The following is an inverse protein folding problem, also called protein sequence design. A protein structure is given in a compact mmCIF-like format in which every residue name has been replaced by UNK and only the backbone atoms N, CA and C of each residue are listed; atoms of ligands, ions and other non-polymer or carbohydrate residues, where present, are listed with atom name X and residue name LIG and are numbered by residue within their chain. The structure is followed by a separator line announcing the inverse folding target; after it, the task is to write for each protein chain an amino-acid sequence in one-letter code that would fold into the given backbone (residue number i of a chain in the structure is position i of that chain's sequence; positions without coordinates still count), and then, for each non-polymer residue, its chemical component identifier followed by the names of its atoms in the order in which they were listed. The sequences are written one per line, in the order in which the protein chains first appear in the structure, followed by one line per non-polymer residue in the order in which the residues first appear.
data_IF_188353145834
#
_entry.id   IF_188353145834
#
_cell.length_a   1.000
_cell.length_b   1.000
_cell.length_c   1.000
_cell.angle_alpha   90.00
_cell.angle_beta   90.00
_cell.angle_gamma   90.00
#
_symmetry.space_group_name_H-M   'P 1'
#
loop_
_entity.id
_entity.type
_entity.pdbx_description
1 polymer ?
#
# COMPACT_ATOMS: atom_id res chain seq x y z
N UNK A 1 11.42 -20.05 11.12
CA UNK A 1 10.22 -19.72 10.75
C UNK A 1 11.36 -18.31 9.38
N UNK A 2 10.85 -18.47 8.26
CA UNK A 2 11.33 -17.85 7.01
C UNK A 2 10.03 -17.21 6.52
N UNK A 3 9.98 -16.10 6.31
CA UNK A 3 8.66 -15.57 5.59
C UNK A 3 8.81 -14.92 4.06
N UNK A 4 7.74 -15.18 3.84
CA UNK A 4 7.51 -14.78 1.87
C UNK A 4 6.78 -14.18 1.64
N UNK A 5 7.24 -13.01 1.21
CA UNK A 5 6.33 -11.67 0.81
C UNK A 5 6.15 -11.56 -0.98
N UNK A 6 5.22 -12.06 -1.52
CA UNK A 6 4.80 -11.93 -2.78
C UNK A 6 3.94 -10.51 -3.20
N UNK A 7 4.24 -10.29 -4.05
CA UNK A 7 3.63 -9.04 -4.65
C UNK A 7 3.23 -8.94 -5.90
N UNK A 8 1.86 -8.94 -6.07
CA UNK A 8 0.98 -9.45 -7.34
C UNK A 8 0.18 -8.71 -7.81
N UNK A 9 0.16 -8.25 -9.11
CA UNK A 9 -0.84 -6.92 -9.72
C UNK A 9 -2.41 -7.66 -9.63
N UNK A 10 -2.91 -7.50 -9.16
CA UNK A 10 -4.65 -7.80 -8.85
C UNK A 10 -5.28 -8.46 -10.14
N UNK A 11 -5.45 -7.26 -11.13
CA UNK A 11 -5.99 -7.63 -12.40
C UNK A 11 -5.48 -8.57 -13.37
N UNK A 12 -4.31 -8.96 -13.59
CA UNK A 12 -3.28 -9.61 -14.47
C UNK A 12 -2.59 -10.96 -13.90
N UNK A 13 -2.36 -10.78 -12.63
CA UNK A 13 -1.82 -12.10 -11.99
C UNK A 13 -2.87 -13.31 -11.12
N UNK A 14 -3.93 -12.96 -11.24
CA UNK A 14 -4.79 -13.92 -10.18
C UNK A 14 -4.69 -15.04 -10.93
N UNK A 15 -4.52 -15.89 -11.86
CA UNK A 15 -3.74 -17.52 -12.41
C UNK A 15 -2.92 -17.46 -11.79
N UNK A 16 -1.98 -17.16 -11.75
CA UNK A 16 -0.69 -17.35 -11.62
C UNK A 16 -0.27 -17.49 -9.70
N UNK A 17 -1.32 -16.53 -9.23
CA UNK A 17 -1.50 -16.06 -7.55
C UNK A 17 -1.68 -17.39 -7.08
N UNK A 18 -3.28 -17.90 -7.83
CA UNK A 18 -4.06 -18.60 -7.50
C UNK A 18 -3.25 -20.41 -7.37
N UNK A 19 -2.72 -20.22 -8.56
CA UNK A 19 -1.80 -21.67 -8.91
C UNK A 19 -0.60 -21.49 -7.85
N UNK A 20 0.15 -20.65 -7.14
CA UNK A 20 0.95 -20.30 -6.02
C UNK A 20 0.37 -20.52 -4.91
N UNK A 21 -0.67 -20.23 -4.57
CA UNK A 21 -1.42 -20.40 -3.35
C UNK A 21 -1.85 -21.70 -3.53
N UNK A 22 -2.75 -22.64 -4.08
CA UNK A 22 -2.88 -23.87 -3.91
C UNK A 22 -2.38 -25.13 -4.68
N UNK A 23 -1.25 -24.92 -5.09
CA UNK A 23 -0.20 -25.68 -5.61
C UNK A 23 1.03 -25.50 -5.43
N UNK A 24 1.95 -24.64 -5.15
CA UNK A 24 3.38 -23.84 -5.12
C UNK A 24 3.42 -23.98 -3.08
N UNK A 25 2.97 -22.91 -2.99
CA UNK A 25 3.05 -22.77 -0.93
C UNK A 25 2.81 -23.81 -0.58
N UNK A 26 1.52 -24.76 -0.57
CA UNK A 26 1.63 -26.06 0.01
C UNK A 26 2.91 -26.92 0.17
N UNK A 27 3.29 -27.24 -1.13
CA UNK A 27 4.71 -28.42 -1.37
C UNK A 27 5.88 -27.64 -0.80
N UNK A 28 5.96 -26.31 -0.68
CA UNK A 28 7.22 -25.33 -0.30
C UNK A 28 7.21 -25.72 1.44
N UNK A 29 5.98 -25.70 2.01
CA UNK A 29 5.86 -25.76 3.29
C UNK A 29 5.88 -26.91 3.96
N UNK A 30 5.54 -28.12 2.98
CA UNK A 30 5.85 -29.36 3.99
C UNK A 30 7.28 -29.80 3.28
N UNK A 31 7.94 -29.49 2.05
CA UNK A 31 9.14 -29.63 2.20
C UNK A 31 10.37 -28.51 3.48
N UNK A 32 10.05 -27.48 3.43
CA UNK A 32 10.54 -26.73 4.27
C UNK A 32 10.70 -27.56 5.96
N UNK A 33 9.22 -27.90 6.52
CA UNK A 33 8.71 -28.80 7.40
C UNK A 33 9.78 -29.81 7.50
N UNK A 34 9.85 -31.00 6.70
CA UNK A 34 10.44 -32.15 6.38
C UNK A 34 12.55 -32.35 6.68
N UNK A 35 12.89 -30.96 5.62
CA UNK A 35 13.85 -30.96 5.46
C UNK A 35 14.63 -30.16 6.44
N UNK A 36 14.25 -29.40 6.78
CA UNK A 36 15.16 -28.26 7.39
C UNK A 36 14.25 -27.96 8.98
N UNK A 37 13.26 -28.55 9.42
CA UNK A 37 12.37 -28.34 10.48
C UNK A 37 12.00 -26.07 10.75
N UNK A 38 11.90 -26.13 9.70
CA UNK A 38 11.31 -24.53 9.12
C UNK A 38 10.03 -24.53 8.49
N UNK A 39 9.19 -23.73 9.56
CA UNK A 39 8.17 -23.26 9.06
C UNK A 39 7.93 -22.37 8.12
N UNK A 40 7.40 -22.30 6.97
CA UNK A 40 7.03 -21.37 5.65
C UNK A 40 5.89 -20.46 5.92
N UNK A 41 6.10 -19.30 5.97
CA UNK A 41 4.64 -18.37 5.86
C UNK A 41 4.84 -17.67 4.75
N UNK A 42 3.42 -17.57 4.56
CA UNK A 42 3.41 -16.54 2.82
C UNK A 42 2.46 -15.41 3.48
N UNK A 43 2.97 -14.14 3.12
CA UNK A 43 2.34 -13.15 3.29
C UNK A 43 1.58 -12.50 1.56
N UNK A 44 0.15 -12.27 1.50
CA UNK A 44 -0.22 -11.00 0.35
C UNK A 44 0.00 -9.83 0.41
N UNK A 45 0.82 -8.91 0.08
CA UNK A 45 0.90 -7.61 0.59
C UNK A 45 -0.84 -6.58 -0.21
N UNK A 46 -1.40 -7.35 -0.98
CA UNK A 46 -2.80 -7.02 -1.66
C UNK A 46 -4.05 -7.58 -0.70
N UNK A 47 -3.77 -8.62 -0.32
CA UNK A 47 -4.85 -9.22 0.26
C UNK A 47 -5.09 -9.37 1.48
N UNK A 48 -6.12 -8.39 2.27
CA UNK A 48 -6.38 -8.18 3.31
C UNK A 48 -6.35 -6.30 3.16
N UNK A 49 -5.72 -5.46 2.76
CA UNK A 49 -5.74 -4.24 2.27
C UNK A 49 -7.62 -3.64 2.87
N UNK A 50 -7.92 -3.46 3.91
CA UNK A 50 -9.40 -2.95 3.86
C UNK A 50 -9.65 -1.76 3.40
N UNK A 51 -10.45 -1.83 2.50
CA UNK A 51 -10.97 -0.36 1.89
C UNK A 51 -10.72 0.90 2.39
N UNK A 52 -10.24 0.97 3.86
CA UNK A 52 -10.43 2.39 4.74
C UNK A 52 -8.88 2.82 4.36
N UNK A 53 -7.84 1.73 4.08
CA UNK A 53 -6.42 2.07 3.66
C UNK A 53 -6.59 2.84 2.28
N UNK A 54 -7.35 2.62 1.36
CA UNK A 54 -7.50 3.05 0.01
C UNK A 54 -7.74 4.79 0.43
N UNK A 55 -8.98 5.13 1.18
CA UNK A 55 -9.36 6.14 1.30
C UNK A 55 -8.13 7.35 2.06
N UNK A 56 -7.61 6.33 3.14
CA UNK A 56 -6.55 7.41 3.95
C UNK A 56 -4.74 7.47 3.24
N UNK A 57 -4.71 6.97 1.81
CA UNK A 57 -3.47 6.68 1.18
C UNK A 57 -2.35 6.45 1.73
N UNK A 58 -2.78 5.33 3.10
CA UNK A 58 -1.63 4.63 3.96
C UNK A 58 -1.50 3.04 3.44
N UNK A 59 -1.94 2.57 1.93
CA UNK A 59 -1.69 1.28 1.36
C UNK A 59 -0.24 1.16 1.49
N UNK A 60 0.63 2.18 0.79
CA UNK A 60 2.01 1.75 0.68
C UNK A 60 2.88 1.58 1.74
N UNK A 61 2.90 2.14 3.07
CA UNK A 61 3.14 2.50 4.49
C UNK A 61 2.90 1.36 4.93
N UNK A 62 1.34 0.53 4.95
CA UNK A 62 1.17 -0.81 5.24
C UNK A 62 2.14 -1.61 4.70
N UNK A 63 2.28 -1.42 3.42
CA UNK A 63 3.01 -2.19 2.85
C UNK A 63 4.62 -2.69 2.88
N UNK A 64 5.14 -1.60 3.05
CA UNK A 64 6.46 -1.18 3.96
C UNK A 64 6.26 -2.10 5.13
N UNK A 65 5.24 -1.85 5.67
CA UNK A 65 5.87 -2.36 7.37
C UNK A 65 5.93 -3.64 7.50
N UNK A 66 4.85 -4.02 6.55
CA UNK A 66 4.65 -5.54 6.59
C UNK A 66 6.01 -6.31 6.16
N UNK A 67 6.56 -5.56 5.21
CA UNK A 67 8.14 -6.04 4.40
C UNK A 67 9.41 -6.15 5.39
N UNK A 68 9.04 -4.81 6.59
CA UNK A 68 9.75 -4.54 7.56
C UNK A 68 9.67 -6.10 8.88
N UNK A 69 8.66 -6.30 8.91
CA UNK A 69 8.23 -6.81 9.64
C UNK A 69 8.61 -8.18 9.25
N UNK A 70 8.47 -8.97 7.97
CA UNK A 70 8.83 -9.58 7.85
C UNK A 70 10.12 -10.18 8.01
N UNK A 71 10.91 -8.85 7.11
CA UNK A 71 12.59 -8.86 7.97
C UNK A 71 12.92 -9.21 8.85
N UNK A 72 12.42 -8.60 9.91
CA UNK A 72 12.67 -8.48 11.51
C UNK A 72 12.60 -10.10 12.09
N UNK A 73 11.10 -10.61 11.53
CA UNK A 73 10.79 -11.89 12.44
C UNK A 73 11.81 -13.22 11.79
N UNK A 74 12.14 -13.10 10.47
CA UNK A 74 12.64 -14.09 9.87
C UNK A 74 13.84 -14.10 9.94
N UNK A 75 14.56 -15.97 10.84
CA UNK A 75 15.82 -16.38 11.29
C UNK A 75 16.81 -16.23 10.26
N UNK A 76 16.36 -15.78 9.37
CA UNK A 76 17.62 -16.27 8.09
C UNK A 76 17.45 -15.61 6.78
N UNK A 77 16.39 -15.65 6.14
CA UNK A 77 16.02 -15.43 4.40
C UNK A 77 14.61 -14.85 4.55
N UNK A 78 14.37 -13.88 3.73
CA UNK A 78 13.51 -13.25 3.24
C UNK A 78 13.55 -13.11 1.97
N UNK A 79 12.24 -13.33 1.58
CA UNK A 79 12.44 -13.68 -0.44
C UNK A 79 11.44 -12.41 -0.36
N UNK A 80 11.30 -11.73 -1.79
CA UNK A 80 10.50 -10.67 -2.11
C UNK A 80 9.89 -10.95 -4.03
N UNK A 81 9.11 -11.52 -3.79
CA UNK A 81 8.85 -11.58 -5.96
C UNK A 81 7.96 -10.70 -6.11
N UNK A 82 8.72 -9.97 -6.81
CA UNK A 82 7.77 -8.91 -8.03
C UNK A 82 7.33 -9.76 -9.17
N UNK A 83 6.29 -10.11 -9.16
CA UNK A 83 5.32 -10.53 -10.23
C UNK A 83 4.54 -9.95 -10.96
N UNK A 84 4.47 -9.85 -12.31
CA UNK A 84 4.85 -9.22 -13.63
C UNK A 84 5.60 -7.91 -14.18
N UNK A 85 5.78 -7.33 -15.44
CA UNK A 85 6.16 -6.52 -16.24
C UNK A 85 5.66 -5.09 -16.00
N UNK A 86 4.37 -5.03 -15.01
CA UNK A 86 3.97 -3.89 -15.33
C UNK A 86 4.15 -2.78 -14.19
N UNK A 87 4.54 -1.71 -13.94
CA UNK A 87 4.90 -1.12 -12.93
C UNK A 87 3.71 -0.63 -11.95
N UNK A 88 2.47 -0.70 -11.98
CA UNK A 88 1.06 -0.47 -11.64
C UNK A 88 1.26 1.05 -11.34
N UNK A 89 0.32 1.21 -10.22
CA UNK A 89 0.13 2.71 -9.59
C UNK A 89 0.67 3.30 -8.85
N UNK A 90 1.46 4.59 -9.49
CA UNK A 90 2.32 5.29 -8.11
C UNK A 90 1.33 6.42 -7.68
N UNK A 91 0.93 5.87 -5.92
CA UNK A 91 0.04 6.74 -5.46
C UNK A 91 1.00 8.25 -5.19
N UNK A 92 0.45 9.25 -4.90
CA UNK A 92 0.55 9.95 -4.55
C UNK A 92 1.44 10.27 -2.76
N UNK A 93 2.25 10.93 -2.26
CA UNK A 93 3.17 10.53 -1.21
C UNK A 93 1.75 11.18 -0.20
N UNK A 94 1.65 10.40 0.94
CA UNK A 94 0.92 10.67 1.90
C UNK A 94 1.12 11.71 3.12
N UNK A 95 2.29 11.72 3.36
CA UNK A 95 3.58 12.63 3.82
C UNK A 95 4.14 13.55 3.17
N UNK A 96 4.54 14.84 3.28
CA UNK A 96 5.04 15.44 2.82
C UNK A 96 5.89 16.38 3.73
N UNK A 97 7.50 16.06 3.75
CA UNK A 97 8.24 17.29 5.07
C UNK A 97 7.50 18.77 4.40
N UNK A 98 7.29 19.72 5.59
CA UNK A 98 7.53 21.23 5.78
C UNK A 98 7.63 21.94 4.83
N UNK A 99 9.13 21.79 4.95
CA UNK A 99 10.17 22.52 4.32
C UNK A 99 9.81 22.24 2.60
N UNK A 100 9.89 21.33 2.13
CA UNK A 100 9.72 20.65 1.07
C UNK A 100 8.21 20.90 0.44
N UNK A 101 7.56 20.71 1.23
CA UNK A 101 5.74 20.97 0.79
C UNK A 101 6.06 22.43 0.32
N UNK A 102 6.51 23.43 1.37
CA UNK A 102 6.42 25.14 1.07
C UNK A 102 7.30 25.20 0.14
N UNK A 103 8.30 24.64 -0.23
CA UNK A 103 9.06 25.21 -1.14
C UNK A 103 8.54 24.57 -2.71
N UNK A 104 7.32 23.61 -2.81
CA UNK A 104 6.39 23.22 -3.69
C UNK A 104 5.97 24.07 -3.60
N UNK A 105 5.35 24.77 -3.00
CA UNK A 105 4.06 25.32 -2.57
C UNK A 105 4.41 26.94 -3.65
N UNK A 106 5.48 27.24 -3.11
CA UNK A 106 5.97 28.45 -3.83
C UNK A 106 6.29 28.45 -5.39
N UNK A 107 6.87 27.21 -5.50
CA UNK A 107 7.49 27.32 -6.91
C UNK A 107 5.76 26.69 -7.83
N UNK A 108 4.92 26.08 -7.40
CA UNK A 108 3.30 25.81 -8.13
C UNK A 108 2.90 27.51 -7.86
N UNK A 109 2.68 28.13 -7.27
CA UNK A 109 2.13 29.15 -7.36
C UNK A 109 2.57 30.51 -7.91
N UNK A 110 3.89 30.44 -8.37
CA UNK A 110 4.47 31.09 -9.68
C UNK A 110 4.15 30.65 -10.91
N UNK A 111 3.47 29.46 -10.89
CA UNK A 111 3.47 28.93 -12.51
C UNK A 111 1.58 28.70 -12.53
N UNK A 112 0.38 28.63 -11.47
CA UNK A 112 -0.83 28.12 -11.49
C UNK A 112 -1.02 28.36 -10.50
N UNK A 113 -2.01 29.48 -9.70
CA UNK A 113 -2.35 29.63 -8.21
C UNK A 113 -3.56 28.96 -8.10
N UNK A 114 -3.94 28.13 -8.93
CA UNK A 114 -5.49 27.16 -8.77
C UNK A 114 -4.97 25.70 -8.33
N UNK A 115 -3.81 25.38 -9.37
CA UNK A 115 -2.83 24.29 -8.16
C UNK A 115 -2.53 24.36 -7.03
N UNK A 116 -2.00 25.60 -6.95
CA UNK A 116 -1.51 25.67 -5.47
C UNK A 116 -2.32 25.68 -4.46
N UNK A 117 -3.93 26.14 -4.98
CA UNK A 117 -4.88 26.54 -3.89
C UNK A 117 -5.61 24.57 -3.91
N UNK A 118 -5.55 23.74 -4.67
CA UNK A 118 -5.84 22.11 -4.83
C UNK A 118 -4.92 21.67 -3.83
N UNK A 119 -3.44 21.92 -4.00
CA UNK A 119 -2.49 21.24 -3.21
C UNK A 119 -2.74 21.71 -1.74
N UNK A 120 -2.79 22.81 -1.29
CA UNK A 120 -3.60 23.48 -0.15
C UNK A 120 -4.39 22.92 0.37
N UNK A 121 -5.57 22.61 -0.27
CA UNK A 121 -6.83 22.00 -0.20
C UNK A 121 -6.93 20.60 0.29
N UNK A 122 -5.68 19.64 0.09
CA UNK A 122 -6.10 18.20 0.14
C UNK A 122 -4.39 17.92 0.93
N UNK A 123 -3.72 19.03 1.34
CA UNK A 123 -2.44 18.58 2.58
C UNK A 123 -2.76 19.70 3.37
N UNK A 124 -2.47 18.79 4.78
CA UNK A 124 -2.58 19.62 5.84
C UNK A 124 -1.54 19.55 6.76
N UNK A 125 -1.66 20.74 7.53
CA UNK A 125 -0.05 20.76 8.12
C UNK A 125 -0.56 19.92 9.58
N UNK A 126 0.27 18.96 9.76
CA UNK A 126 0.22 18.63 11.34
C UNK A 126 1.66 18.28 11.73
N UNK A 127 1.59 19.70 13.17
CA UNK A 127 2.21 19.69 13.78
C UNK A 127 2.80 18.73 15.31
N UNK A 128 1.83 17.70 14.91
CA UNK A 128 1.56 16.63 16.40
C UNK A 128 2.85 15.78 16.32
N UNK A 129 3.37 15.61 14.61
CA UNK A 129 4.39 15.21 14.11
C UNK A 129 5.80 15.74 13.84
N UNK A 130 6.84 15.18 14.73
CA UNK A 130 8.38 15.37 14.67
C UNK A 130 9.14 14.31 13.46
N UNK A 131 9.83 15.13 12.59
CA UNK A 131 9.62 16.69 12.39
C UNK A 131 7.77 16.67 11.70
N UNK A 132 6.63 18.38 11.69
CA UNK A 132 6.27 18.46 11.48
C UNK A 132 6.05 18.70 9.60
N UNK A 133 5.08 17.95 9.40
CA UNK A 133 4.84 17.53 7.83
C UNK A 133 3.26 18.07 7.63
N UNK A 134 3.15 17.56 6.30
CA UNK A 134 1.95 18.19 5.67
C UNK A 134 1.59 16.66 5.09
N UNK A 135 0.07 16.01 5.99
CA UNK A 135 -0.25 14.93 5.51
C UNK A 135 -1.39 15.16 4.59
N UNK A 136 -1.91 14.05 3.58
CA UNK A 136 -2.44 13.99 3.04
C UNK A 136 -4.50 13.42 3.38
N UNK A 137 -4.86 14.36 3.13
CA UNK A 137 -6.26 14.49 3.86
C UNK A 137 -6.61 13.41 3.44
N UNK A 138 -8.11 12.34 4.11
CA UNK A 138 -8.42 11.39 3.48
C UNK A 138 -9.66 11.74 1.92
N UNK A 139 -9.43 10.90 1.15
CA UNK A 139 -10.62 11.37 -0.06
C UNK A 139 -12.42 11.72 0.35
N UNK A 140 -12.82 11.08 1.55
CA UNK A 140 -13.44 11.39 2.36
C UNK A 140 -13.80 12.66 2.74
N UNK A 141 -12.65 13.38 2.84
CA UNK A 141 -12.65 15.02 3.82
C UNK A 141 -13.48 15.45 2.17
N UNK A 142 -13.40 15.49 0.94
CA UNK A 142 -14.00 16.23 0.20
C UNK A 142 -14.72 15.11 -0.81
N UNK A 143 -14.98 14.48 -0.72
CA UNK A 143 -16.10 13.08 -1.10
C UNK A 143 -16.50 12.38 -0.16
N UNK A 144 -17.72 12.76 0.79
CA UNK A 144 -17.89 12.38 1.96
C UNK A 144 -18.92 10.50 1.59
N UNK A 145 -19.23 10.45 0.22
CA UNK A 145 -20.04 9.39 0.23
C UNK A 145 -19.47 8.26 -0.81
N UNK A 146 -18.03 8.26 -0.89
CA UNK A 146 -17.31 7.45 -2.37
C UNK A 146 -16.68 6.27 -1.69
N UNK A 147 -17.20 5.83 -0.16
CA UNK A 147 -17.22 4.89 0.27
C UNK A 147 -18.24 4.01 0.45
N UNK A 148 -19.21 4.28 0.38
CA UNK A 148 -20.71 4.50 0.36
C UNK A 148 -21.14 3.20 -0.36
N UNK A 149 -21.37 1.37 -0.43
CA UNK A 149 -21.65 0.93 -1.42
C UNK A 149 -22.76 1.68 -2.21
N UNK A 150 -22.45 1.17 -3.34
CA UNK A 150 -23.32 1.47 -4.59
C UNK A 150 -24.65 0.85 -4.02
N UNK A 151 -25.59 1.54 -3.49
CA UNK A 151 -27.35 0.72 -3.72
C UNK A 151 -27.59 0.64 -5.00
N UNK A 152 -27.42 -0.40 -5.53
CA UNK A 152 -28.25 -0.86 -6.59
C UNK A 152 -29.20 -1.15 -6.34
N UNK A 153 -30.44 0.31 -6.90
CA UNK A 153 -31.17 0.70 -6.81
C UNK A 153 -32.11 -0.39 -7.82
N UNK A 154 -32.36 -1.85 -7.33
CA UNK A 154 -33.36 -2.50 -8.29
C UNK A 154 -34.46 -1.76 -8.52
N UNK A 155 -34.42 -1.51 -10.00
CA UNK A 155 -35.69 -0.87 -10.39
C UNK A 155 -36.21 -1.99 -11.01
N UNK A 156 -37.56 -1.53 -10.29
CA UNK A 156 -38.90 -2.97 -10.71
C UNK A 156 -39.11 -2.88 -12.22
#
# INVERSE_FOLDING_TARGET
MSKFVSCSIESHTLNERDSLIETVFPKLKDYCREKYGLEFQYADMRCGIQMQSNSNHTKVETCLNEIEICKKYSLATNFVVLLSHRYGSRPTSSTIRRDLFELLLEIIRSNSNDDAKLLSQWYQLDTNQIPAAYVLRPISSSFPNILSPVVFIEFD
#
